data_IF_570062844974
#
_entry.id   IF_570062844974
#
_cell.length_a   1.000
_cell.length_b   1.000
_cell.length_c   1.000
_cell.angle_alpha   90.00
_cell.angle_beta   90.00
_cell.angle_gamma   90.00
#
_symmetry.space_group_name_H-M   'P 1'
#
loop_
_entity.id
_entity.type
_entity.pdbx_description
1 polymer ?
#
# COMPACT_ATOMS: atom_id res chain seq x y z
N UNK A 1 7.66 1.68 -3.01
CA UNK A 1 6.70 1.42 -3.97
C UNK A 1 6.75 0.19 -5.13
N UNK A 2 5.78 -0.11 -5.52
CA UNK A 2 5.86 -1.80 -6.16
C UNK A 2 6.17 -1.81 -7.51
N UNK A 3 5.60 -1.02 -8.56
CA UNK A 3 5.42 -0.77 -9.78
C UNK A 3 6.93 0.30 -10.46
N UNK A 4 7.35 -0.81 -11.47
CA UNK A 4 7.95 0.03 -12.02
C UNK A 4 8.30 1.25 -12.60
N UNK A 5 6.88 1.33 -13.51
CA UNK A 5 6.31 2.41 -14.22
C UNK A 5 5.84 3.63 -13.46
N UNK A 6 5.53 3.62 -12.19
CA UNK A 6 5.70 4.60 -11.36
C UNK A 6 6.88 5.28 -10.21
N UNK A 7 8.16 4.42 -10.67
CA UNK A 7 9.01 5.23 -10.14
C UNK A 7 9.82 5.26 -11.38
N UNK A 8 9.48 5.27 -12.66
CA UNK A 8 10.03 5.78 -13.79
C UNK A 8 9.24 7.57 -14.12
N UNK A 9 7.49 7.35 -13.63
CA UNK A 9 7.34 8.30 -13.39
C UNK A 9 6.57 9.03 -12.42
N UNK A 10 7.39 10.15 -11.58
CA UNK A 10 6.79 10.74 -10.12
C UNK A 10 5.82 11.35 -10.61
N UNK A 11 5.06 12.09 -11.40
CA UNK A 11 4.13 12.97 -11.76
C UNK A 11 2.39 12.58 -10.63
N UNK A 12 2.80 11.22 -10.45
CA UNK A 12 1.45 10.77 -8.90
C UNK A 12 2.05 11.27 -7.73
N UNK A 13 2.78 11.72 -7.58
CA UNK A 13 3.44 12.43 -6.14
C UNK A 13 2.91 13.91 -6.45
N UNK A 14 2.06 13.65 -4.98
CA UNK A 14 1.09 15.05 -4.10
C UNK A 14 1.87 15.96 -4.13
N UNK A 15 3.38 16.27 -4.19
CA UNK A 15 3.77 17.09 -3.55
C UNK A 15 4.97 17.00 -4.21
N UNK A 16 6.12 18.63 -4.09
CA UNK A 16 7.11 18.97 -4.99
C UNK A 16 8.13 19.32 -3.58
N UNK A 17 7.60 18.44 -2.32
CA UNK A 17 8.15 18.40 -2.12
C UNK A 17 9.79 17.55 -1.64
N UNK A 18 10.89 17.76 -1.21
CA UNK A 18 12.24 16.87 -0.94
C UNK A 18 12.27 15.28 -1.26
N UNK A 19 11.49 14.22 -2.04
CA UNK A 19 11.15 13.17 -1.85
C UNK A 19 11.75 12.24 -1.95
N UNK A 20 12.54 11.32 -1.25
CA UNK A 20 13.25 10.00 -1.69
C UNK A 20 12.32 8.61 -2.15
N UNK A 21 12.93 8.36 -3.34
CA UNK A 21 12.01 6.86 -3.69
C UNK A 21 12.42 5.46 -3.87
N UNK A 22 12.00 4.71 -3.31
CA UNK A 22 12.16 3.90 -3.23
C UNK A 22 11.60 2.63 -4.13
N UNK A 23 11.77 1.95 -5.12
CA UNK A 23 11.53 1.05 -5.99
C UNK A 23 11.58 -0.68 -5.38
N UNK A 24 10.81 -1.24 -5.05
CA UNK A 24 10.90 -2.53 -4.84
C UNK A 24 9.97 -3.66 -5.67
N UNK A 25 10.20 -4.97 -5.69
CA UNK A 25 9.29 -5.91 -7.02
C UNK A 25 9.28 -6.90 -5.72
N UNK A 26 7.72 -6.91 -6.33
CA UNK A 26 6.43 -7.82 -5.53
C UNK A 26 6.76 -7.87 -3.81
N UNK A 27 7.60 -8.93 -3.28
CA UNK A 27 7.45 -8.80 -1.77
C UNK A 27 8.25 -7.84 -1.59
N UNK A 28 8.37 -7.04 -0.68
CA UNK A 28 9.06 -6.18 0.09
C UNK A 28 10.66 -7.03 0.82
N UNK A 29 11.81 -6.65 0.67
CA UNK A 29 12.81 -7.61 1.07
C UNK A 29 13.04 -7.02 2.53
N UNK A 30 13.10 -8.39 3.48
CA UNK A 30 13.93 -8.06 4.63
C UNK A 30 15.27 -6.77 5.16
N UNK A 31 15.84 -7.04 4.69
CA UNK A 31 17.08 -6.40 4.36
C UNK A 31 16.58 -4.86 3.82
N UNK A 32 15.58 -4.55 3.22
CA UNK A 32 15.51 -3.39 2.96
C UNK A 32 14.78 -2.66 4.22
N UNK A 33 13.66 -3.25 4.70
CA UNK A 33 12.88 -3.18 5.74
C UNK A 33 14.13 -3.19 7.21
N UNK A 34 14.84 -3.79 7.33
CA UNK A 34 15.99 -4.23 8.36
C UNK A 34 17.05 -2.44 8.27
N UNK A 35 17.06 -2.02 6.71
CA UNK A 35 17.83 -0.88 6.65
C UNK A 35 17.22 -0.03 6.93
N UNK A 36 15.93 0.45 6.81
CA UNK A 36 14.87 1.80 7.34
C UNK A 36 14.99 1.79 8.46
N UNK A 37 15.38 0.67 9.19
CA UNK A 37 15.19 0.82 10.94
C UNK A 37 16.48 1.35 11.58
N UNK A 38 16.49 0.87 12.66
CA UNK A 38 18.03 1.99 13.40
C UNK A 38 19.91 1.62 12.52
N UNK A 39 20.45 2.83 11.91
CA UNK A 39 19.91 3.89 12.61
C UNK A 39 19.11 4.79 11.72
N UNK A 40 17.85 5.89 11.94
CA UNK A 40 16.55 5.93 11.36
C UNK A 40 17.44 6.50 10.18
N UNK A 41 16.90 6.12 9.20
CA UNK A 41 17.18 6.55 7.98
C UNK A 41 15.61 7.75 7.07
N UNK A 42 14.90 7.49 7.67
CA UNK A 42 13.44 8.37 7.17
C UNK A 42 12.83 8.99 8.91
N UNK A 43 12.28 10.18 8.72
CA UNK A 43 11.22 10.47 9.81
C UNK A 43 9.88 10.17 9.27
N UNK A 44 9.51 9.44 8.27
CA UNK A 44 8.21 9.39 7.90
C UNK A 44 8.63 8.22 6.70
N UNK A 45 7.87 7.40 6.34
CA UNK A 45 8.04 5.84 5.27
C UNK A 45 6.27 6.01 4.99
N UNK A 46 6.07 6.49 3.78
CA UNK A 46 4.96 5.79 3.01
C UNK A 46 5.05 4.61 2.15
N UNK A 47 4.11 3.41 2.28
CA UNK A 47 4.38 2.59 1.44
C UNK A 47 3.02 1.92 0.48
N UNK A 48 3.46 2.59 -0.71
CA UNK A 48 2.54 3.21 -1.84
C UNK A 48 2.63 1.19 -2.13
N UNK A 49 1.63 0.57 -2.02
CA UNK A 49 1.22 -1.02 -2.58
C UNK A 49 0.52 -1.15 -3.49
N UNK A 50 0.53 -2.01 -4.52
CA UNK A 50 -0.95 -2.56 -4.89
C UNK A 50 -2.11 -2.59 -3.52
N UNK A 51 -3.45 -2.28 -3.56
CA UNK A 51 -4.33 -2.43 -2.49
C UNK A 51 -4.91 -4.05 -2.70
N UNK A 52 -3.88 -4.93 -2.52
CA UNK A 52 -4.50 -6.34 -2.73
C UNK A 52 -3.48 -7.05 -1.33
N UNK A 53 -4.02 -8.09 -1.11
CA UNK A 53 -3.60 -9.07 -0.10
C UNK A 53 -2.14 -9.01 -0.36
N UNK A 54 -1.12 -8.73 -1.13
CA UNK A 54 0.24 -8.80 -1.10
C UNK A 54 0.65 -7.27 -0.51
N UNK A 55 0.07 -6.06 -0.97
CA UNK A 55 0.69 -5.14 -0.23
C UNK A 55 0.03 -5.15 1.24
N UNK A 56 -0.94 -5.52 0.94
CA UNK A 56 -1.23 -5.62 2.50
C UNK A 56 -0.27 -6.25 3.55
N UNK A 57 0.42 -7.53 3.18
CA UNK A 57 1.57 -8.19 4.04
C UNK A 57 2.60 -7.39 4.16
N UNK A 58 2.91 -6.52 2.74
CA UNK A 58 4.32 -6.04 2.79
C UNK A 58 4.15 -4.67 3.80
N UNK A 59 3.08 -4.06 3.84
CA UNK A 59 2.48 -3.19 4.88
C UNK A 59 2.95 -3.29 6.36
N UNK A 60 2.04 -4.51 7.17
CA UNK A 60 2.02 -5.53 7.79
C UNK A 60 3.52 -5.49 8.45
N UNK A 61 4.08 -6.09 7.86
CA UNK A 61 5.91 -6.52 7.88
C UNK A 61 6.43 -5.22 8.17
N UNK A 62 6.54 -4.12 7.22
CA UNK A 62 6.93 -2.28 7.47
C UNK A 62 6.15 -2.08 9.04
N UNK A 63 5.17 -1.94 9.27
CA UNK A 63 4.57 -1.66 10.25
C UNK A 63 5.39 -1.76 11.53
N UNK A 64 5.26 -3.31 11.69
CA UNK A 64 5.69 -3.79 12.82
C UNK A 64 6.91 -4.49 13.18
N UNK A 65 7.91 -3.86 12.10
CA UNK A 65 9.22 -2.92 11.98
C UNK A 65 9.83 -1.94 12.47
N UNK A 66 8.83 -0.97 12.20
CA UNK A 66 9.36 0.60 12.08
C UNK A 66 8.20 1.01 13.22
N UNK A 67 7.27 0.78 13.43
CA UNK A 67 5.93 1.29 13.93
C UNK A 67 5.46 2.81 13.53
N UNK A 68 5.28 3.56 14.88
CA UNK A 68 4.23 4.76 14.31
C UNK A 68 5.16 5.61 13.14
N UNK A 69 6.29 5.04 12.37
CA UNK A 69 6.76 5.97 11.07
C UNK A 69 6.17 5.53 10.14
N UNK A 70 5.31 4.91 9.81
CA UNK A 70 5.03 4.20 8.51
C UNK A 70 3.77 3.90 8.69
N UNK A 71 3.03 4.68 7.12
CA UNK A 71 2.07 4.78 6.88
C UNK A 71 1.70 3.98 5.70
N UNK A 72 0.11 3.52 5.42
CA UNK A 72 0.08 2.65 4.01
C UNK A 72 -0.83 3.96 3.48
N UNK A 73 0.23 4.26 2.30
CA UNK A 73 -0.47 5.57 1.51
C UNK A 73 -1.42 5.17 0.19
N UNK A 74 -2.95 6.26 0.60
CA UNK A 74 -3.63 5.34 -0.17
C UNK A 74 -3.90 6.92 -1.05
N UNK A 75 -3.94 6.67 -2.21
CA UNK A 75 -4.35 7.66 -3.78
C UNK A 75 -5.18 8.56 -3.77
N UNK A 76 -5.71 9.81 -3.50
CA UNK A 76 -6.60 10.19 -3.79
C UNK A 76 -7.62 9.54 -4.68
N UNK A 77 -9.12 9.69 -3.66
CA UNK A 77 -9.90 8.86 -4.91
C UNK A 77 -10.20 7.85 -4.68
N UNK A 78 -9.59 6.78 -3.62
CA UNK A 78 -9.49 5.64 -4.25
C UNK A 78 -10.36 4.59 -3.80
N UNK A 79 -11.51 5.14 -3.21
CA UNK A 79 -12.75 4.73 -2.81
C UNK A 79 -13.14 4.39 -4.31
N UNK A 80 -13.30 5.32 -5.25
CA UNK A 80 -13.87 5.60 -6.68
C UNK A 80 -13.34 4.76 -7.57
N UNK A 81 -12.30 4.96 -7.18
CA UNK A 81 -10.88 4.18 -8.36
C UNK A 81 -11.44 2.26 -7.86
N UNK A 82 -11.40 2.14 -7.05
CA UNK A 82 -11.81 0.85 -6.40
C UNK A 82 -13.31 -0.01 -7.23
N UNK A 83 -14.19 1.48 -7.10
CA UNK A 83 -15.53 0.73 -7.48
C UNK A 83 -15.29 1.03 -9.16
N UNK A 84 -14.51 1.85 -10.00
CA UNK A 84 -14.70 2.04 -11.28
C UNK A 84 -13.79 0.74 -11.86
N UNK A 85 -12.14 0.63 -11.54
CA UNK A 85 -11.04 0.32 -12.15
C UNK A 85 -11.21 -1.33 -11.32
N UNK A 86 -11.72 -1.36 -9.79
CA UNK A 86 -11.00 -2.43 -9.23
C UNK A 86 -11.15 -4.00 -9.88
N UNK A 87 -10.34 -5.14 -9.64
CA UNK A 87 -10.13 -6.41 -10.13
C UNK A 87 -10.40 -7.15 -9.77
N UNK A 88 -11.69 -8.44 -9.82
CA UNK A 88 -12.08 -9.00 -8.72
C UNK A 88 -10.81 -10.41 -9.14
N UNK A 89 -10.32 -10.34 -10.44
CA UNK A 89 -9.35 -11.53 -10.87
C UNK A 89 -7.90 -11.27 -9.55
N UNK A 90 -7.08 -10.02 -9.35
CA UNK A 90 -6.47 -9.76 -8.22
C UNK A 90 -6.93 -9.90 -7.12
N UNK A 91 -7.82 -9.79 -6.79
CA UNK A 91 -8.91 -9.95 -5.34
C UNK A 91 -8.11 -11.76 -5.00
N UNK A 92 -8.95 -12.09 -6.08
CA UNK A 92 -9.14 -13.93 -5.60
C UNK A 92 -7.78 -14.58 -5.86
N UNK A 93 -6.77 -13.60 -6.77
CA UNK A 93 -5.47 -14.09 -6.58
C UNK A 93 -4.11 -13.81 -5.52
N UNK A 94 -4.82 -12.77 -4.78
CA UNK A 94 -4.09 -12.58 -3.33
C UNK A 94 -5.29 -13.07 -2.20
N UNK A 95 -5.72 -13.67 -2.43
CA UNK A 95 -7.09 -13.69 -1.34
C UNK A 95 -6.55 -13.96 -0.19
N UNK A 96 -5.32 -15.54 -0.36
CA UNK A 96 -4.85 -15.66 0.79
C UNK A 96 -4.05 -14.76 1.97
N UNK A 97 -3.47 -13.84 1.24
CA UNK A 97 -2.29 -12.93 1.53
C UNK A 97 -3.26 -11.89 2.87
N UNK A 98 -4.60 -11.64 1.53
CA UNK A 98 -5.52 -10.69 2.38
C UNK A 98 -5.86 -11.57 3.52
N UNK A 99 -6.12 -12.67 3.96
CA UNK A 99 -7.06 -13.34 5.08
C UNK A 99 -5.48 -13.74 6.04
N UNK A 100 -4.51 -13.73 5.47
CA UNK A 100 -2.68 -13.95 6.29
C UNK A 100 -2.86 -12.44 7.33
N UNK A 101 -3.54 -11.06 6.46
CA UNK A 101 -3.25 -9.65 7.05
C UNK A 101 -4.11 -9.88 7.89
N UNK A 102 -5.58 -10.23 7.90
CA UNK A 102 -6.59 -9.93 8.40
C UNK A 102 -6.23 -10.84 10.32
N UNK A 103 -5.59 -12.18 9.72
CA UNK A 103 -5.46 -12.85 11.08
C UNK A 103 -4.22 -12.69 11.78
N UNK A 104 -3.35 -11.78 11.40
CA UNK A 104 -1.90 -10.95 11.93
C UNK A 104 -1.85 -9.67 12.06
N UNK A 105 -2.59 -8.71 11.75
CA UNK A 105 -2.81 -7.00 11.51
C UNK A 105 -2.87 -7.00 13.26
N UNK A 106 -2.12 -6.80 14.20
CA UNK A 106 -2.01 -7.05 16.04
C UNK A 106 -2.42 -5.64 16.14
N UNK A 107 -2.86 -5.05 17.36
CA UNK A 107 -3.12 -4.04 17.58
C UNK A 107 -3.04 -2.41 17.19
N UNK A 108 -2.16 -2.66 16.74
CA UNK A 108 -2.07 -1.42 16.19
C UNK A 108 -2.69 -1.13 14.98
N UNK A 109 -3.32 -1.89 14.29
CA UNK A 109 -4.58 -1.79 12.93
C UNK A 109 -5.64 -1.15 12.94
N UNK A 110 -5.88 -1.01 15.08
CA UNK A 110 -7.37 -0.32 15.46
C UNK A 110 -7.36 0.93 15.32
N UNK A 111 -6.02 1.45 14.87
CA UNK A 111 -5.73 2.90 14.66
C UNK A 111 -5.76 3.55 13.46
N UNK A 112 -5.69 2.72 12.58
CA UNK A 112 -5.58 3.00 11.08
C UNK A 112 -7.23 2.86 10.32
N UNK A 113 -7.94 4.17 10.49
CA UNK A 113 -8.81 4.36 10.29
C UNK A 113 -9.43 4.15 8.68
N UNK A 114 -8.19 4.88 7.99
CA UNK A 114 -8.84 4.79 6.46
C UNK A 114 -8.04 3.48 5.75
N UNK A 115 -6.81 2.59 6.30
CA UNK A 115 -6.94 1.33 5.64
C UNK A 115 -8.02 0.66 6.20
N UNK A 116 -8.94 0.29 7.51
CA UNK A 116 -10.02 -0.01 7.71
C UNK A 116 -11.16 -0.03 6.62
N UNK A 117 -10.92 1.10 6.05
CA UNK A 117 -11.63 1.64 4.91
C UNK A 117 -11.85 0.95 4.08
N UNK A 118 -10.31 1.01 3.75
CA UNK A 118 -9.97 0.29 2.27
C UNK A 118 -10.40 -1.13 2.45
N UNK A 119 -10.05 -1.71 3.31
CA UNK A 119 -10.02 -3.10 3.51
C UNK A 119 -11.23 -3.84 3.43
N UNK A 120 -12.20 -2.79 4.25
CA UNK A 120 -14.15 -3.13 3.94
C UNK A 120 -14.50 -2.92 2.83
N UNK A 121 -14.25 -1.56 1.92
CA UNK A 121 -14.33 -1.61 0.39
C UNK A 121 -14.00 -2.94 -0.79
N UNK A 122 -12.79 -2.81 -0.13
CA UNK A 122 -12.10 -4.46 -1.17
C UNK A 122 -12.91 -5.97 -0.64
N UNK A 123 -13.28 -5.84 0.80
CA UNK A 123 -14.46 -6.98 1.03
C UNK A 123 -15.72 -7.11 0.71
N UNK A 124 -16.35 -6.03 0.60
CA UNK A 124 -17.64 -5.84 0.10
C UNK A 124 -17.71 -5.90 -1.33
N UNK A 125 -16.74 -5.45 -2.43
CA UNK A 125 -16.49 -5.20 -3.55
C UNK A 125 -16.20 -6.41 -4.04
N UNK A 126 -15.74 -7.19 -3.60
CA UNK A 126 -14.64 -8.47 -3.99
C UNK A 126 -13.29 -7.89 -4.87
N UNK A 127 -13.06 -6.47 -4.53
CA UNK A 127 -11.91 -6.25 -5.56
C UNK A 127 -11.00 -5.77 -4.99
N UNK A 128 -10.21 -5.88 -5.65
CA UNK A 128 -8.07 -5.29 -5.20
C UNK A 128 -8.03 -3.89 -6.37
N UNK A 129 -7.19 -3.48 -6.29
CA UNK A 129 -6.88 -2.11 -6.86
C UNK A 129 -5.08 -1.97 -6.86
N UNK A 130 -4.73 -2.08 -8.43
CA UNK A 130 -3.55 -1.67 -8.85
C UNK A 130 -3.14 -0.22 -8.52
N UNK A 131 -1.92 -0.24 -8.57
CA UNK A 131 -1.10 1.42 -8.21
C UNK A 131 -0.88 2.12 -9.50
N UNK A 132 -1.41 1.78 -10.51
CA UNK A 132 -1.49 2.46 -12.22
C UNK A 132 -2.88 3.44 -12.06
N UNK A 133 -3.89 2.84 -10.77
CA UNK A 133 -5.43 3.29 -11.19
C UNK A 133 -4.85 5.21 -10.52
N UNK A 134 -4.19 5.13 -10.18
CA UNK A 134 -3.11 6.40 -9.60
C UNK A 134 -3.46 7.87 -11.03
N UNK A 135 -3.32 7.47 -11.94
CA UNK A 135 -3.45 8.03 -13.07
C UNK A 135 -4.64 8.04 -13.54
N UNK A 136 -5.80 7.37 -13.36
CA UNK A 136 -6.62 7.05 -13.73
C UNK A 136 -7.55 8.80 -13.25
N UNK A 137 -7.03 9.14 -11.84
CA UNK A 137 -8.06 9.94 -10.70
C UNK A 137 -8.03 11.62 -11.63
N UNK A 138 -7.71 11.82 -12.34
CA UNK A 138 -7.68 12.75 -13.59
C UNK A 138 -8.85 12.71 -14.52
N UNK A 139 -9.42 11.55 -14.60
CA UNK A 139 -10.74 10.55 -15.53
C UNK A 139 -12.05 11.01 -14.88
N UNK A 140 -12.17 11.24 -13.58
CA UNK A 140 -13.13 11.34 -12.30
C UNK A 140 -13.97 12.59 -12.35
#
# INVERSE_FOLDING_TARGET
MENQELFDRLDWLPASEPTSVIWYRGQLHNKLIDWLAPPQRSPFIYLFADYDGVGLNNYRRLKERLGERTTFWLMPNWRTLLTRYGQNKLWIDTAREFESFERNAGQWFEQEDELKALIQAMKRQGFALEQEAVWLNGEL
#
